data_IF_150059820705
#
_entry.id   IF_150059820705
#
_cell.length_a   1.000
_cell.length_b   1.000
_cell.length_c   1.000
_cell.angle_alpha   90.00
_cell.angle_beta   90.00
_cell.angle_gamma   90.00
#
_symmetry.space_group_name_H-M   'P 1'
#
loop_
_entity.id
_entity.type
_entity.pdbx_description
1 polymer ?
#
# COMPACT_ATOMS: atom_id res chain seq x y z
N UNK A 1 9.61 -7.68 -12.33
CA UNK A 1 8.57 -7.73 -13.73
C UNK A 1 8.96 -7.96 -14.66
N UNK A 2 10.16 -7.19 -15.02
CA UNK A 2 10.73 -7.62 -16.68
C UNK A 2 10.97 -9.54 -16.23
N UNK A 3 11.92 -9.52 -15.39
CA UNK A 3 12.47 -10.83 -15.52
C UNK A 3 10.94 -11.67 -15.28
N UNK A 4 10.28 -11.65 -14.36
CA UNK A 4 9.42 -12.35 -14.09
C UNK A 4 8.22 -12.48 -15.72
N UNK A 5 8.26 -11.51 -16.72
CA UNK A 5 6.99 -11.87 -17.67
C UNK A 5 8.36 -12.74 -19.19
N UNK A 6 9.67 -12.80 -18.50
CA UNK A 6 10.60 -13.37 -19.75
C UNK A 6 10.31 -15.26 -19.25
N UNK A 7 10.48 -15.50 -17.93
CA UNK A 7 10.56 -16.74 -17.53
C UNK A 7 9.23 -17.41 -17.84
N UNK A 8 7.92 -16.74 -17.78
CA UNK A 8 6.84 -17.73 -18.27
C UNK A 8 6.88 -18.76 -17.69
N UNK A 9 7.01 -18.67 -16.05
CA UNK A 9 6.46 -19.91 -15.30
C UNK A 9 6.00 -19.77 -14.17
N UNK A 10 5.14 -20.57 -13.94
CA UNK A 10 4.00 -20.42 -12.96
C UNK A 10 4.77 -20.23 -11.79
N UNK A 11 5.45 -20.95 -11.21
CA UNK A 11 6.24 -20.56 -10.10
C UNK A 11 7.36 -19.10 -9.87
N UNK A 12 6.73 -18.55 -10.97
CA UNK A 12 7.64 -16.96 -10.77
C UNK A 12 6.64 -16.33 -11.75
N UNK A 13 5.57 -16.53 -11.48
CA UNK A 13 4.42 -15.34 -11.83
C UNK A 13 4.70 -14.26 -10.44
N UNK A 14 5.08 -12.87 -10.65
CA UNK A 14 4.77 -11.71 -10.13
C UNK A 14 4.34 -10.74 -10.56
N UNK A 15 3.49 -9.81 -10.24
CA UNK A 15 2.64 -8.86 -10.09
C UNK A 15 3.14 -7.96 -9.01
N UNK A 16 3.12 -6.17 -9.42
CA UNK A 16 3.12 -5.29 -8.00
C UNK A 16 2.17 -4.26 -8.31
N UNK A 17 2.12 -3.71 -6.75
CA UNK A 17 1.36 -2.59 -6.69
C UNK A 17 2.13 -1.68 -5.85
N UNK A 18 2.06 -0.44 -6.38
CA UNK A 18 3.06 0.58 -5.53
C UNK A 18 1.38 1.49 -5.42
N UNK A 19 2.28 2.36 -4.13
CA UNK A 19 1.30 3.27 -3.43
C UNK A 19 2.19 4.67 -3.96
N UNK A 20 1.38 5.39 -4.42
CA UNK A 20 1.87 6.79 -4.26
C UNK A 20 1.49 7.84 -3.07
N UNK A 21 1.83 7.88 -2.37
CA UNK A 21 1.65 8.83 -1.12
C UNK A 21 2.30 10.18 -1.11
N UNK A 22 2.93 10.62 -1.05
CA UNK A 22 3.07 12.06 -1.11
C UNK A 22 3.36 12.88 -1.96
N UNK A 23 4.79 12.21 -2.94
CA UNK A 23 5.28 13.25 -4.26
C UNK A 23 4.69 12.66 -5.78
N UNK A 24 5.24 13.03 -6.52
CA UNK A 24 4.49 13.09 -7.99
C UNK A 24 5.10 11.80 -8.65
N UNK A 25 5.80 11.38 -7.73
CA UNK A 25 7.23 10.51 -7.98
C UNK A 25 7.22 9.47 -9.61
N UNK A 26 5.78 8.54 -8.73
CA UNK A 26 5.39 7.02 -9.14
C UNK A 26 4.31 7.92 -10.24
N UNK A 27 4.02 8.75 -10.17
CA UNK A 27 2.97 9.38 -11.65
C UNK A 27 3.77 9.73 -12.67
N UNK A 28 4.96 10.22 -12.53
CA UNK A 28 6.01 10.57 -12.99
C UNK A 28 6.53 9.07 -13.89
N UNK A 29 6.88 8.32 -13.80
CA UNK A 29 7.50 7.06 -13.83
C UNK A 29 7.25 6.47 -15.66
N UNK A 30 5.96 6.98 -16.14
CA UNK A 30 5.92 7.02 -17.82
C UNK A 30 6.54 8.17 -18.68
N UNK A 31 7.08 9.14 -18.26
CA UNK A 31 7.30 10.50 -18.42
C UNK A 31 9.15 10.02 -19.67
N UNK A 32 9.15 8.98 -19.74
CA UNK A 32 10.34 8.67 -20.59
C UNK A 32 10.37 10.12 -22.38
N UNK A 33 11.84 10.61 -22.06
CA UNK A 33 12.27 11.26 -23.20
C UNK A 33 12.92 10.37 -24.12
N UNK A 34 13.24 9.01 -24.05
CA UNK A 34 13.32 8.42 -25.21
C UNK A 34 12.45 6.89 -25.19
N UNK A 35 12.57 6.70 -26.80
CA UNK A 35 11.26 6.15 -27.38
C UNK A 35 12.14 4.53 -26.97
N UNK A 36 13.07 4.14 -26.37
CA UNK A 36 13.45 2.74 -26.22
C UNK A 36 15.05 2.61 -25.27
N UNK A 37 15.39 1.39 -24.81
CA UNK A 37 16.38 1.04 -23.80
C UNK A 37 17.20 1.58 -24.74
N UNK A 38 17.35 1.07 -26.46
CA UNK A 38 19.25 1.06 -26.85
C UNK A 38 19.35 2.32 -27.65
N UNK A 39 18.18 3.72 -27.47
CA UNK A 39 18.62 4.97 -27.45
C UNK A 39 19.09 5.64 -26.60
N UNK A 40 18.73 5.07 -25.59
CA UNK A 40 18.80 5.37 -23.93
C UNK A 40 19.97 5.43 -24.08
N UNK A 41 20.39 4.19 -23.71
CA UNK A 41 21.82 3.86 -23.67
C UNK A 41 22.73 4.42 -24.25
N UNK A 42 22.80 4.72 -25.70
CA UNK A 42 23.16 5.47 -26.84
C UNK A 42 23.91 7.06 -26.14
N UNK A 43 22.15 7.59 -26.38
CA UNK A 43 22.46 8.81 -25.77
C UNK A 43 23.27 9.00 -24.25
N UNK A 44 23.16 8.43 -23.37
CA UNK A 44 23.80 8.75 -22.06
C UNK A 44 25.12 8.43 -22.17
N UNK A 45 25.79 7.16 -22.75
CA UNK A 45 27.17 6.92 -23.17
C UNK A 45 27.89 7.92 -24.37
N UNK A 46 27.12 9.02 -24.60
CA UNK A 46 27.73 10.64 -25.51
C UNK A 46 27.73 11.28 -24.84
N UNK A 47 27.59 10.79 -23.08
CA UNK A 47 27.80 11.85 -21.87
C UNK A 47 29.04 11.59 -20.93
N UNK A 48 30.13 12.22 -21.09
CA UNK A 48 30.54 11.96 -19.77
C UNK A 48 30.72 11.58 -18.35
N UNK A 49 29.27 12.16 -18.30
CA UNK A 49 29.14 12.34 -16.67
C UNK A 49 28.55 11.04 -16.52
N UNK A 50 27.57 10.76 -17.40
CA UNK A 50 26.63 9.65 -17.75
C UNK A 50 26.92 8.17 -18.49
N UNK A 51 28.16 8.03 -18.83
CA UNK A 51 29.26 6.90 -19.24
C UNK A 51 28.96 5.69 -17.86
N UNK A 52 29.15 5.66 -17.16
CA UNK A 52 28.90 4.84 -16.20
C UNK A 52 27.54 3.92 -15.84
N UNK A 53 26.78 4.94 -15.91
CA UNK A 53 24.92 5.01 -16.10
C UNK A 53 24.55 4.11 -17.08
N UNK A 54 25.26 4.65 -18.27
CA UNK A 54 25.06 3.87 -19.59
C UNK A 54 25.27 2.43 -19.82
N UNK A 55 26.11 2.27 -19.11
CA UNK A 55 27.12 0.58 -18.87
C UNK A 55 26.36 -0.27 -17.75
N UNK A 56 25.25 0.66 -17.13
CA UNK A 56 25.14 0.12 -15.83
C UNK A 56 23.38 -0.30 -16.77
N UNK A 57 23.02 0.55 -17.08
CA UNK A 57 21.67 0.40 -18.64
C UNK A 57 22.22 -0.76 -19.82
N UNK A 58 22.64 -1.00 -20.43
CA UNK A 58 22.97 -1.54 -20.92
C UNK A 58 23.66 -3.32 -20.26
N UNK A 59 24.08 -3.13 -19.43
CA UNK A 59 24.28 -4.53 -18.18
C UNK A 59 22.74 -5.08 -17.98
N UNK A 60 22.36 -3.95 -16.97
CA UNK A 60 20.51 -4.47 -16.70
C UNK A 60 19.79 -4.98 -18.20
N UNK A 61 19.70 -3.86 -19.31
CA UNK A 61 19.45 -4.61 -20.54
C UNK A 61 19.58 -6.03 -21.25
N UNK A 62 20.83 -6.25 -21.29
CA UNK A 62 21.71 -7.86 -21.52
C UNK A 62 21.06 -8.59 -20.25
N UNK A 63 20.71 -8.51 -18.97
CA UNK A 63 19.72 -9.45 -18.23
C UNK A 63 18.40 -9.14 -18.42
N UNK A 64 17.65 -8.61 -19.17
CA UNK A 64 16.59 -8.68 -19.80
C UNK A 64 15.32 -7.40 -18.80
N UNK A 65 16.12 -6.44 -18.31
CA UNK A 65 15.51 -5.21 -17.60
C UNK A 65 15.45 -4.46 -18.13
N UNK A 66 13.98 -3.93 -18.63
CA UNK A 66 13.24 -2.89 -20.03
C UNK A 66 12.36 -2.17 -18.58
N UNK A 67 12.93 -1.35 -18.31
CA UNK A 67 12.06 0.04 -17.64
C UNK A 67 11.03 0.50 -18.28
N UNK A 68 11.46 0.77 -19.88
CA UNK A 68 10.61 1.73 -20.37
C UNK A 68 9.40 0.77 -20.55
N UNK A 69 9.23 -0.50 -21.11
CA UNK A 69 8.40 -1.11 -21.87
C UNK A 69 7.61 -1.85 -20.37
N UNK A 70 8.16 -1.65 -18.95
CA UNK A 70 7.66 -2.07 -17.81
C UNK A 70 6.79 -1.40 -16.90
N UNK A 71 7.32 0.13 -17.33
CA UNK A 71 6.23 1.48 -16.76
C UNK A 71 5.63 2.12 -17.80
N UNK A 72 5.85 1.54 -19.21
CA UNK A 72 4.50 2.33 -20.12
C UNK A 72 3.45 1.20 -19.67
N UNK A 73 3.70 -0.20 -19.60
CA UNK A 73 2.66 -0.87 -19.37
C UNK A 73 1.47 -0.93 -17.64
N UNK A 74 2.08 -0.26 -16.78
CA UNK A 74 1.51 0.23 -15.85
C UNK A 74 0.66 0.83 -15.61
N UNK A 75 -0.77 0.53 -14.61
CA UNK A 75 -2.37 1.26 -14.82
C UNK A 75 -1.96 2.18 -13.60
N UNK A 76 -2.80 3.38 -13.86
CA UNK A 76 -2.59 4.14 -12.33
C UNK A 76 -3.85 4.58 -12.34
N UNK A 77 -4.25 4.56 -11.23
CA UNK A 77 -5.39 4.44 -10.82
C UNK A 77 -5.49 5.63 -9.89
N UNK A 78 -6.61 6.40 -9.55
CA UNK A 78 -6.50 8.05 -8.79
C UNK A 78 -7.86 8.03 -8.24
N UNK A 79 -8.31 8.46 -6.88
CA UNK A 79 -9.21 8.26 -6.56
C UNK A 79 -10.50 9.61 -7.18
N UNK A 80 -11.49 9.21 -7.50
CA UNK A 80 -12.63 9.93 -8.34
C UNK A 80 -14.18 9.35 -8.39
N UNK A 81 -15.02 9.49 -7.99
CA UNK A 81 -16.59 9.53 -8.21
C UNK A 81 -17.27 9.55 -10.21
N UNK A 82 -16.56 8.89 -10.54
CA UNK A 82 -16.36 8.38 -11.97
C UNK A 82 -16.29 6.60 -12.53
N UNK A 83 -16.98 6.46 -13.38
CA UNK A 83 -17.09 4.91 -14.22
C UNK A 83 -16.07 4.94 -14.89
N UNK A 84 -14.68 6.01 -15.06
CA UNK A 84 -13.53 5.41 -15.44
C UNK A 84 -12.82 4.61 -14.82
N UNK A 85 -12.33 3.49 -15.69
CA UNK A 85 -11.60 2.52 -15.13
C UNK A 85 -10.37 2.77 -13.99
N UNK A 86 -9.76 3.80 -14.70
CA UNK A 86 -8.30 4.14 -13.71
C UNK A 86 -9.04 4.69 -12.25
N UNK A 87 -10.53 5.44 -11.79
CA UNK A 87 -10.90 6.01 -11.26
C UNK A 87 -11.67 4.57 -10.05
N UNK A 88 -11.26 5.11 -8.85
CA UNK A 88 -11.68 4.60 -7.63
C UNK A 88 -12.81 5.02 -6.69
N UNK A 89 -13.52 4.46 -6.25
CA UNK A 89 -14.28 4.65 -5.09
C UNK A 89 -15.23 3.96 -4.08
N UNK A 90 -15.14 4.18 -2.73
CA UNK A 90 -15.84 3.35 -2.28
C UNK A 90 -17.05 3.77 -1.73
N UNK A 91 -18.20 2.70 -1.59
CA UNK A 91 -19.90 3.34 -0.46
C UNK A 91 -19.21 2.21 0.60
N UNK A 92 -20.09 2.20 1.37
CA UNK A 92 -20.18 1.80 3.09
C UNK A 92 -20.01 -0.26 2.80
N UNK A 93 -20.58 -0.98 1.84
CA UNK A 93 -20.82 -1.96 1.74
C UNK A 93 -19.44 -1.93 1.13
N UNK A 94 -18.27 -1.80 0.35
CA UNK A 94 -17.43 -1.90 -0.35
C UNK A 94 -16.30 -2.00 0.86
N UNK A 95 -17.00 -1.29 1.91
CA UNK A 95 -15.63 -1.15 3.69
C UNK A 95 -15.99 -2.06 4.22
N UNK A 96 -17.08 -2.11 4.73
CA UNK A 96 -18.01 -3.16 5.65
C UNK A 96 -17.47 -4.34 5.71
N UNK A 97 -17.70 -4.88 4.29
CA UNK A 97 -17.01 -6.24 3.35
C UNK A 97 -15.53 -6.66 3.29
N UNK A 98 -14.87 -5.30 3.23
CA UNK A 98 -12.94 -5.49 3.52
C UNK A 98 -12.81 -5.91 5.12
N UNK A 99 -13.67 -5.38 6.04
CA UNK A 99 -13.78 -5.20 7.36
C UNK A 99 -13.81 -4.33 8.43
N UNK A 100 -14.06 -4.93 10.07
CA UNK A 100 -14.28 -3.84 10.35
C UNK A 100 -13.08 -2.76 10.66
N UNK A 101 -11.66 -3.54 10.55
CA UNK A 101 -10.63 -2.16 10.78
C UNK A 101 -10.05 -1.49 9.47
N UNK A 102 -11.01 -2.04 8.49
CA UNK A 102 -11.15 -1.00 7.38
C UNK A 102 -12.06 -0.12 7.60
N UNK A 103 -12.84 -0.16 8.10
CA UNK A 103 -13.82 1.16 8.62
C UNK A 103 -13.41 1.82 9.67
N UNK A 104 -12.60 1.24 10.44
CA UNK A 104 -12.04 1.66 11.59
C UNK A 104 -10.84 2.88 11.01
N UNK A 105 -10.05 2.44 9.85
CA UNK A 105 -9.19 3.43 9.35
C UNK A 105 -9.86 4.66 8.73
N UNK A 106 -11.20 5.01 8.25
CA UNK A 106 -11.81 5.84 7.88
C UNK A 106 -11.73 7.36 8.88
N UNK A 107 -11.47 6.66 10.65
CA UNK A 107 -11.48 7.98 11.56
C UNK A 107 -9.86 7.63 11.61
N UNK A 108 -9.40 9.08 12.58
CA UNK A 108 -8.33 9.26 13.37
C UNK A 108 -8.14 7.89 14.23
N UNK A 109 -6.88 7.13 14.84
CA UNK A 109 -6.96 6.77 15.67
C UNK A 109 -6.67 7.13 16.92
N UNK A 110 -6.83 8.21 17.37
CA UNK A 110 -7.13 9.42 18.47
C UNK A 110 -8.24 9.45 18.81
N UNK A 111 -9.67 9.07 17.73
CA UNK A 111 -11.21 9.20 17.74
C UNK A 111 -11.74 8.36 18.66
N UNK A 112 -10.64 6.92 18.30
CA UNK A 112 -11.51 5.44 18.22
C UNK A 112 -11.07 5.76 20.32
N UNK A 113 -12.42 5.29 20.75
CA UNK A 113 -12.04 4.51 21.93
C UNK A 113 -12.74 3.41 21.96
N UNK A 114 -13.01 2.65 23.21
CA UNK A 114 -13.53 1.32 23.53
C UNK A 114 -14.79 1.58 22.86
N UNK A 115 -15.12 2.76 23.45
CA UNK A 115 -16.95 2.75 23.42
C UNK A 115 -17.42 2.97 21.71
N UNK A 116 -16.87 4.18 21.06
CA UNK A 116 -16.45 3.81 19.84
C UNK A 116 -15.84 2.78 18.94
N UNK A 117 -15.31 2.06 19.16
CA UNK A 117 -14.96 0.80 18.97
C UNK A 117 -15.66 -0.72 18.82
N UNK A 118 -16.81 -0.87 19.91
CA UNK A 118 -17.85 -1.91 19.87
C UNK A 118 -19.00 -1.09 19.23
N UNK A 119 -18.87 0.00 19.07
CA UNK A 119 -20.44 0.75 18.36
C UNK A 119 -20.14 0.38 16.73
N UNK A 120 -18.92 0.47 16.37
CA UNK A 120 -18.10 0.25 15.23
C UNK A 120 -18.57 -1.27 14.95
N UNK A 121 -18.05 -2.32 15.50
CA UNK A 121 -18.10 -3.76 15.56
C UNK A 121 -19.65 -4.20 15.35
N UNK A 122 -21.06 -2.81 16.47
CA UNK A 122 -21.76 -3.10 16.34
C UNK A 122 -22.53 -3.12 14.75
N UNK A 123 -22.13 -1.21 14.33
CA UNK A 123 -22.61 -0.94 13.14
C UNK A 123 -22.32 -2.46 11.88
N UNK A 124 -21.18 -2.46 11.63
CA UNK A 124 -20.75 -3.69 11.03
C UNK A 124 -21.56 -5.07 10.98
N UNK A 125 -21.70 -5.57 12.46
CA UNK A 125 -22.50 -6.71 12.68
C UNK A 125 -24.43 -6.21 11.74
N UNK A 126 -24.76 -4.96 11.85
CA UNK A 126 -26.81 -5.21 11.60
C UNK A 126 -26.32 -4.23 10.15
N UNK A 127 -25.47 -4.02 9.90
CA UNK A 127 -25.25 -2.57 8.75
C UNK A 127 -24.77 -3.85 7.25
N UNK A 128 -23.58 -4.69 7.72
CA UNK A 128 -22.73 -5.41 6.65
C UNK A 128 -24.40 -6.16 5.62
N UNK A 129 -24.90 -5.61 5.09
CA UNK A 129 -26.11 -6.62 4.34
C UNK A 129 -26.04 -6.51 3.03
N UNK A 130 -24.97 -5.27 2.48
CA UNK A 130 -25.12 -5.21 0.69
C UNK A 130 -26.04 -4.22 0.29
N UNK A 131 -26.60 -3.60 1.32
CA UNK A 131 -27.57 -2.63 0.47
C UNK A 131 -27.54 -1.73 1.77
N UNK A 132 -27.04 -1.18 2.54
CA UNK A 132 -27.38 -0.28 3.48
C UNK A 132 -25.95 0.79 2.63
N UNK A 133 -26.58 2.14 2.58
CA UNK A 133 -25.52 3.25 2.42
C UNK A 133 -25.65 4.44 3.38
N UNK A 134 -23.87 5.03 3.51
CA UNK A 134 -23.93 5.80 4.63
C UNK A 134 -24.55 6.67 5.02
N UNK A 135 -25.66 7.15 3.75
CA UNK A 135 -26.55 8.29 4.25
C UNK A 135 -28.20 7.30 4.40
N UNK A 136 -28.09 6.09 4.10
CA UNK A 136 -29.38 5.30 5.08
C UNK A 136 -28.70 5.03 6.52
N UNK A 137 -27.78 4.82 6.74
CA UNK A 137 -26.96 4.26 8.09
C UNK A 137 -27.18 6.03 9.26
N UNK A 138 -26.76 7.12 8.31
CA UNK A 138 -27.08 8.11 9.27
C UNK A 138 -27.96 8.35 9.70
N UNK A 139 -29.30 8.30 8.87
CA UNK A 139 -30.54 8.72 9.21
C UNK A 139 -31.41 7.13 9.85
N UNK A 140 -30.87 6.10 10.03
CA UNK A 140 -31.60 5.27 11.34
C UNK A 140 -30.70 5.55 12.57
N UNK A 141 -29.89 5.63 12.36
CA UNK A 141 -29.11 6.15 13.60
C UNK A 141 -29.16 7.19 14.10
N UNK A 142 -29.84 8.15 13.75
CA UNK A 142 -30.35 9.64 13.78
C UNK A 142 -31.80 9.44 14.32
N UNK A 143 -32.42 8.56 13.80
CA UNK A 143 -33.93 8.47 14.53
C UNK A 143 -33.94 7.68 15.20
N UNK A 144 -33.30 6.44 15.40
CA UNK A 144 -33.58 5.83 16.50
C UNK A 144 -32.95 6.54 18.01
N UNK A 145 -31.90 7.84 17.72
CA UNK A 145 -31.58 8.65 18.74
C UNK A 145 -32.30 9.71 19.19
N UNK A 146 -33.67 9.59 18.38
CA UNK A 146 -34.86 10.69 18.91
C UNK A 146 -36.05 9.95 19.37
N UNK A 147 -35.56 8.34 20.35
CA UNK A 147 -36.50 8.22 21.35
C UNK A 147 -36.16 8.57 22.65
N UNK A 148 -37.46 8.65 23.63
CA UNK A 148 -37.25 8.98 24.78
C UNK A 148 -36.03 8.02 25.32
N UNK A 149 -35.44 6.96 25.00
CA UNK A 149 -34.32 6.28 25.48
C UNK A 149 -33.26 6.70 25.31
N UNK A 150 -32.31 6.54 26.74
CA UNK A 150 -30.80 7.01 26.40
C UNK A 150 -29.58 5.76 25.90
N UNK A 151 -30.58 4.34 26.13
CA UNK A 151 -29.68 3.56 25.81
C UNK A 151 -30.02 3.26 24.38
N UNK A 152 -29.72 2.88 23.34
CA UNK A 152 -30.23 2.13 21.77
C UNK A 152 -29.55 0.75 21.99
N UNK A 153 -29.93 -0.26 21.35
CA UNK A 153 -29.29 -1.34 20.96
C UNK A 153 -29.42 -1.45 19.54
N UNK A 154 -27.58 -1.57 18.99
CA UNK A 154 -27.33 -1.59 17.72
C UNK A 154 -26.45 -3.16 17.81
N UNK A 155 -26.86 -3.88 16.81
CA UNK A 155 -26.55 -4.83 16.44
C UNK A 155 -26.44 -6.08 17.97
N UNK A 156 -27.39 -6.04 18.71
CA UNK A 156 -27.80 -6.78 19.79
C UNK A 156 -27.31 -6.15 20.89
N UNK A 157 -26.06 -5.28 20.75
CA UNK A 157 -25.62 -4.85 21.80
C UNK A 157 -25.91 -2.77 22.57
N UNK A 158 -25.68 -2.80 23.44
CA UNK A 158 -26.61 -1.52 24.11
C UNK A 158 -25.62 -0.58 24.08
N UNK A 159 -25.71 1.04 23.52
CA UNK A 159 -24.73 1.77 23.28
C UNK A 159 -25.83 2.95 23.64
N UNK A 160 -25.12 4.15 24.79
CA UNK A 160 -25.53 5.21 24.75
C UNK A 160 -25.78 6.24 23.86
N UNK A 161 -26.77 6.87 23.64
CA UNK A 161 -26.71 7.98 23.09
C UNK A 161 -25.73 9.05 22.61
N UNK A 162 -24.47 9.46 23.65
CA UNK A 162 -23.58 10.27 23.01
C UNK A 162 -22.58 9.38 22.47
N UNK A 163 -22.22 8.49 22.71
CA UNK A 163 -21.50 7.18 21.68
C UNK A 163 -21.84 8.20 20.44
N UNK A 164 -22.87 7.51 20.05
CA UNK A 164 -24.03 7.92 18.75
C UNK A 164 -23.69 8.89 18.14
N UNK A 165 -24.23 10.02 19.03
CA UNK A 165 -23.78 11.23 18.54
C UNK A 165 -22.49 11.52 18.32
N UNK A 166 -21.37 11.37 19.04
CA UNK A 166 -20.04 11.52 18.65
C UNK A 166 -19.65 10.33 17.35
N UNK A 167 -19.80 9.48 17.25
CA UNK A 167 -19.56 9.08 16.29
C UNK A 167 -20.33 9.33 14.70
N UNK A 168 -21.77 9.81 14.88
CA UNK A 168 -22.54 10.59 13.62
C UNK A 168 -20.97 11.83 12.91
N UNK A 169 -20.92 12.78 14.57
CA UNK A 169 -20.50 14.17 14.13
C UNK A 169 -18.79 13.72 13.43
N UNK A 170 -18.00 12.36 13.98
CA UNK A 170 -17.16 12.06 13.48
C UNK A 170 -17.08 11.86 11.64
N UNK A 171 -18.12 10.65 11.91
CA UNK A 171 -18.47 10.32 10.28
C UNK A 171 -18.41 11.45 9.31
N UNK A 172 -19.50 12.71 9.94
CA UNK A 172 -19.60 13.12 8.92
C UNK A 172 -18.85 14.49 8.31
N UNK A 173 -17.71 14.72 9.50
CA UNK A 173 -17.08 14.95 9.25
C UNK A 173 -15.85 14.44 7.89
N UNK A 174 -15.49 13.05 8.69
CA UNK A 174 -14.70 12.01 7.77
C UNK A 174 -15.22 12.11 6.04
N UNK A 175 -16.72 11.89 5.57
CA UNK A 175 -17.25 11.76 4.97
C UNK A 175 -17.11 13.19 3.90
N UNK A 176 -17.25 14.22 4.86
CA UNK A 176 -16.69 15.72 4.09
C UNK A 176 -15.24 15.82 3.59
N UNK A 177 -14.46 14.89 4.13
CA UNK A 177 -12.89 14.77 3.96
C UNK A 177 -12.81 14.26 2.83
N UNK A 178 -13.45 12.75 2.60
CA UNK A 178 -12.88 11.87 2.06
C UNK A 178 -14.24 11.73 0.93
N UNK A 179 -14.92 13.39 0.62
CA UNK A 179 -15.86 13.30 -0.93
C UNK A 179 -15.51 12.58 -2.26
N UNK A 180 -13.79 12.49 -2.67
CA UNK A 180 -13.48 12.04 -3.81
C UNK A 180 -13.55 10.68 -4.02
N UNK A 181 -13.35 10.28 -2.80
CA UNK A 181 -13.10 8.38 -2.36
C UNK A 181 -14.22 8.00 -2.25
N UNK A 182 -14.99 8.49 -1.37
CA UNK A 182 -16.15 7.79 -0.64
C UNK A 182 -17.79 8.05 -1.08
N UNK A 183 -18.25 7.46 -1.79
CA UNK A 183 -19.79 7.60 -1.97
C UNK A 183 -20.67 7.27 -1.06
N UNK A 184 -21.95 8.27 -0.38
CA UNK A 184 -22.76 8.37 0.58
C UNK A 184 -24.01 7.80 -0.15
N UNK A 185 -24.43 7.79 -1.13
CA UNK A 185 -25.80 7.54 -1.81
C UNK A 185 -26.09 6.45 -2.65
N UNK A 186 -24.65 5.45 -2.58
CA UNK A 186 -24.54 4.35 -3.19
C UNK A 186 -23.74 3.17 -1.81
N UNK A 187 -24.62 1.88 -2.13
CA UNK A 187 -24.05 0.69 -1.16
C UNK A 187 -22.45 0.54 -1.47
N UNK A 188 -22.09 0.38 -2.79
CA UNK A 188 -20.83 0.39 -3.58
C UNK A 188 -20.84 0.99 -4.31
N UNK A 189 -19.30 1.45 -4.79
CA UNK A 189 -18.52 2.56 -5.52
C UNK A 189 -17.83 1.26 -6.53
N UNK A 190 -17.11 1.76 -7.15
CA UNK A 190 -15.91 0.84 -8.12
C UNK A 190 -14.41 1.32 -7.28
N UNK A 191 -14.40 -0.06 -6.39
CA UNK A 191 -12.84 0.03 -6.00
C UNK A 191 -12.31 -0.30 -7.23
N UNK A 192 -10.86 -0.27 -6.35
CA UNK A 192 -9.46 -0.79 -7.39
C UNK A 192 -9.81 -2.41 -7.49
N UNK A 193 -10.42 -3.06 -8.68
CA UNK A 193 -10.01 -4.56 -8.81
C UNK A 193 -9.19 -5.73 -9.26
N UNK A 194 -8.31 -5.61 -8.01
CA UNK A 194 -7.15 -6.03 -7.44
C UNK A 194 -7.10 -7.64 -7.91
N UNK A 195 -8.60 -8.26 -8.04
CA UNK A 195 -8.96 -9.48 -8.06
C UNK A 195 -8.14 -10.31 -9.69
N UNK A 196 -8.17 -8.96 -10.52
CA UNK A 196 -8.14 -9.03 -12.00
C UNK A 196 -6.41 -8.57 -12.46
N UNK A 197 -5.82 -8.26 -11.18
CA UNK A 197 -4.13 -8.74 -11.32
C UNK A 197 -3.65 -9.96 -12.14
N UNK A 198 -2.92 -9.58 -12.97
CA UNK A 198 -2.30 -10.82 -13.86
C UNK A 198 -0.73 -10.47 -13.83
N UNK A 199 -0.15 -11.66 -14.23
CA UNK A 199 1.04 -12.02 -14.34
C UNK A 199 2.27 -10.68 -15.11
N UNK A 200 3.22 -10.10 -14.44
CA UNK A 200 3.51 -8.80 -14.85
C UNK A 200 3.29 -7.97 -14.69
N UNK A 201 1.88 -7.55 -14.45
CA UNK A 201 1.52 -6.20 -13.99
C UNK A 201 1.79 -4.96 -13.28
N UNK A 202 1.78 -3.80 -13.13
CA UNK A 202 2.02 -3.00 -12.78
C UNK A 202 1.09 -1.91 -12.37
N UNK A 203 0.13 -2.07 -10.61
CA UNK A 203 -0.78 -0.88 -10.48
C UNK A 203 -0.37 -0.17 -9.57
N UNK A 204 -0.16 0.85 -10.32
CA UNK A 204 -0.01 2.64 -9.36
C UNK A 204 -1.13 3.23 -9.04
N UNK A 205 -1.18 2.93 -7.48
CA UNK A 205 -2.74 3.90 -6.64
C UNK A 205 -2.02 5.00 -6.68
N UNK A 206 -2.56 5.97 -6.57
CA UNK A 206 -2.28 7.49 -6.16
C UNK A 206 -3.55 7.55 -5.08
N UNK A 207 -3.10 7.53 -3.77
CA UNK A 207 -3.54 8.20 -2.36
C UNK A 207 -3.17 9.30 -2.07
N UNK A 208 -2.37 9.55 -2.70
CA UNK A 208 -1.72 11.16 -2.44
C UNK A 208 -2.89 12.10 -1.99
N UNK A 209 -3.87 12.34 -2.70
CA UNK A 209 -4.65 12.89 -2.92
C UNK A 209 -6.18 13.32 -1.54
N UNK A 210 -5.86 12.09 -0.77
CA UNK A 210 -6.36 11.41 0.27
C UNK A 210 -6.18 11.93 1.76
N UNK A 211 -7.28 12.28 2.73
CA UNK A 211 -6.55 12.92 4.06
C UNK A 211 -6.18 11.47 4.22
N UNK A 212 -5.26 11.70 5.68
CA UNK A 212 -4.33 10.23 6.34
C UNK A 212 -5.34 9.50 6.26
N UNK A 213 -6.01 9.25 6.92
CA UNK A 213 -7.58 8.12 6.79
C UNK A 213 -7.88 7.26 5.88
N UNK A 214 -8.17 8.18 4.94
CA UNK A 214 -8.60 7.28 3.45
C UNK A 214 -7.19 7.15 3.06
N UNK A 215 -5.93 7.50 3.37
CA UNK A 215 -4.62 6.47 2.57
C UNK A 215 -4.72 5.51 3.52
N UNK A 216 -4.76 5.45 4.72
CA UNK A 216 -4.54 4.21 5.77
C UNK A 216 -5.91 3.47 5.01
N UNK A 217 -6.90 3.29 5.15
CA UNK A 217 -8.37 2.51 4.55
C UNK A 217 -8.02 2.38 3.16
N UNK A 218 -7.28 3.12 2.25
CA UNK A 218 -7.13 2.28 1.00
C UNK A 218 -5.82 1.39 1.00
N UNK A 219 -4.90 1.45 1.82
CA UNK A 219 -3.93 0.78 1.90
C UNK A 219 -4.45 -0.92 2.64
N UNK A 220 -4.90 -0.45 3.91
CA UNK A 220 -5.71 -1.93 4.36
C UNK A 220 -6.59 -2.73 3.58
N UNK A 221 -7.50 -1.89 2.96
CA UNK A 221 -8.45 -2.41 2.07
C UNK A 221 -7.93 -3.29 1.01
N UNK A 222 -6.72 -2.83 0.36
CA UNK A 222 -6.06 -3.45 -0.84
C UNK A 222 -4.89 -4.93 -0.33
N UNK A 223 -4.64 -4.40 0.78
CA UNK A 223 -3.65 -5.64 1.49
C UNK A 223 -4.69 -6.45 2.19
N UNK A 224 -5.84 -6.23 3.00
CA UNK A 224 -6.41 -7.40 3.31
C UNK A 224 -7.39 -8.48 1.86
N UNK A 225 -7.63 -7.78 0.42
CA UNK A 225 -7.80 -8.27 0.16
C UNK A 225 -6.67 -9.59 -0.97
N UNK A 226 -5.40 -8.86 -1.19
CA UNK A 226 -4.11 -9.63 -1.22
C UNK A 226 -4.29 -10.59 -0.42
N UNK A 227 -4.16 -10.48 0.71
CA UNK A 227 -4.25 -11.68 2.18
C UNK A 227 -4.97 -13.08 1.67
N UNK A 228 -6.34 -12.55 1.43
CA UNK A 228 -7.13 -13.33 1.22
C UNK A 228 -7.17 -14.64 -0.28
N UNK A 229 -6.60 -13.61 -1.27
CA UNK A 229 -6.90 -14.20 -2.40
C UNK A 229 -5.32 -15.29 -2.35
N UNK A 230 -4.15 -14.86 -1.76
CA UNK A 230 -2.96 -15.60 -1.79
C UNK A 230 -2.84 -16.60 -0.70
N UNK A 231 -3.68 -16.35 0.24
CA UNK A 231 -3.70 -17.29 1.38
C UNK A 231 -4.24 -18.61 0.57
N UNK A 232 -5.75 -18.28 -0.05
CA UNK A 232 -6.58 -19.25 -0.42
C UNK A 232 -6.09 -19.71 -1.67
N UNK A 233 -4.72 -19.02 -2.71
CA UNK A 233 -4.02 -19.63 -3.48
C UNK A 233 -2.77 -20.90 -2.74
N UNK A 234 -2.14 -20.57 -1.88
CA UNK A 234 -1.19 -20.94 -0.89
C UNK A 234 -2.14 -22.35 -0.54
N UNK A 235 -3.46 -22.45 0.17
CA UNK A 235 -4.02 -23.64 0.52
C UNK A 235 -4.76 -24.49 -0.87
N UNK A 236 -4.02 -24.18 -2.01
CA UNK A 236 -4.16 -24.93 -3.13
C UNK A 236 -6.38 -24.82 -3.76
N UNK A 237 -6.61 -23.74 -3.19
CA UNK A 237 -8.02 -23.55 -3.81
C UNK A 237 -7.81 -22.83 -5.22
N UNK A 238 -8.47 -23.76 -5.94
CA UNK A 238 -8.99 -23.22 -7.71
C UNK A 238 -9.57 -21.99 -8.03
N UNK A 239 -10.64 -21.40 -6.94
CA UNK A 239 -11.02 -20.30 -7.09
C UNK A 239 -11.79 -19.56 -5.75
N UNK A 240 -12.06 -18.53 -5.56
CA UNK A 240 -12.72 -17.92 -4.74
C UNK A 240 -13.62 -16.39 -5.25
N UNK A 241 -14.45 -15.94 -4.20
CA UNK A 241 -15.12 -14.94 -4.99
C UNK A 241 -14.58 -13.72 -3.73
N UNK A 242 -14.16 -12.70 -4.69
CA UNK A 242 -14.11 -11.46 -4.12
C UNK A 242 -15.15 -10.95 -4.67
N UNK A 243 -16.06 -10.15 -3.59
CA UNK A 243 -17.28 -9.48 -3.65
C UNK A 243 -18.16 -10.10 -5.02
N UNK A 244 -18.42 -9.63 -6.23
CA UNK A 244 -19.16 -10.19 -7.29
C UNK A 244 -18.65 -10.84 -8.32
N UNK A 245 -17.07 -10.78 -8.63
CA UNK A 245 -16.25 -11.49 -8.91
C UNK A 245 -15.73 -12.39 -8.60
N UNK A 246 -16.12 -13.83 -9.36
CA UNK A 246 -15.15 -15.31 -9.19
C UNK A 246 -13.02 -14.89 -9.66
N UNK A 247 -12.41 -15.00 -8.42
CA UNK A 247 -11.09 -15.24 -9.12
C UNK A 247 -10.69 -16.32 -9.49
N UNK A 248 -10.03 -16.73 -10.47
CA UNK A 248 -9.58 -17.80 -11.13
C UNK A 248 -8.12 -17.93 -10.42
N UNK A 249 -7.51 -18.18 -8.82
CA UNK A 249 -6.58 -18.45 -8.16
C UNK A 249 -5.05 -18.92 -9.46
N UNK A 250 -5.53 -20.22 -10.05
CA UNK A 250 -4.54 -20.72 -10.83
C UNK A 250 -3.68 -19.55 -11.84
N UNK A 251 -4.68 -18.64 -12.66
CA UNK A 251 -4.01 -17.43 -13.07
C UNK A 251 -3.65 -16.59 -12.52
N UNK A 252 -4.24 -16.35 -11.21
CA UNK A 252 -3.69 -15.56 -10.09
C UNK A 252 -2.41 -15.15 -9.80
N UNK A 253 -1.46 -14.16 -10.34
CA UNK A 253 0.13 -14.27 -9.89
C UNK A 253 0.76 -15.34 -8.28
N UNK A 254 1.37 -15.64 -8.13
CA UNK A 254 1.74 -16.93 -6.97
C UNK A 254 2.45 -15.89 -6.35
N UNK A 255 3.02 -14.48 -6.70
CA UNK A 255 3.45 -13.40 -6.04
C UNK A 255 3.16 -12.32 -6.12
N UNK A 256 2.70 -11.13 -5.39
CA UNK A 256 2.69 -10.13 -5.45
C UNK A 256 3.44 -9.26 -4.59
N UNK A 257 4.15 -8.56 -4.99
CA UNK A 257 5.26 -7.16 -4.18
C UNK A 257 4.46 -6.05 -4.28
N UNK A 258 4.10 -5.36 -2.81
CA UNK A 258 3.69 -4.00 -2.68
C UNK A 258 4.55 -3.49 -2.57
N UNK A 259 5.18 -2.10 -3.07
CA UNK A 259 5.75 -0.94 -2.92
C UNK A 259 5.22 0.33 -2.42
N UNK A 260 5.58 0.77 -1.25
CA UNK A 260 4.87 1.75 -0.38
C UNK A 260 5.98 2.76 0.49
N UNK A 261 5.80 3.83 -0.73
CA UNK A 261 6.59 5.42 -0.13
C UNK A 261 5.76 5.70 1.23
N UNK A 262 6.83 6.27 2.12
CA UNK A 262 6.08 6.95 3.57
C UNK A 262 5.39 5.41 4.07
N UNK A 263 6.01 4.48 4.29
CA UNK A 263 5.71 3.39 5.23
C UNK A 263 5.06 3.70 6.88
N UNK A 264 5.77 5.15 7.44
CA UNK A 264 5.64 4.98 8.41
C UNK A 264 4.13 5.79 8.93
N UNK A 265 3.37 5.97 8.01
CA UNK A 265 1.75 6.40 7.73
C UNK A 265 1.19 5.28 7.92
N UNK A 266 1.37 3.50 7.55
CA UNK A 266 0.99 2.95 7.95
C UNK A 266 1.29 2.14 9.17
N UNK A 267 2.40 2.14 9.06
CA UNK A 267 2.74 1.63 10.30
C UNK A 267 4.15 2.55 11.01
N UNK A 268 3.70 3.53 12.17
CA UNK A 268 4.64 4.22 12.68
C UNK A 268 5.00 3.57 13.88
N UNK A 269 6.66 3.90 14.43
CA UNK A 269 7.23 3.39 15.24
C UNK A 269 6.13 4.21 16.82
N UNK A 270 6.06 3.15 17.76
CA UNK A 270 5.93 3.50 19.23
C UNK A 270 4.86 3.06 19.54
N UNK A 271 4.06 2.76 20.58
CA UNK A 271 3.67 1.85 21.51
C UNK A 271 1.72 2.48 21.28
N UNK A 272 1.52 3.29 19.87
CA UNK A 272 -0.22 3.88 20.32
C UNK A 272 -0.84 2.24 19.50
N UNK A 273 -1.55 1.65 20.39
CA UNK A 273 -2.07 0.47 20.54
C UNK A 273 -3.22 0.99 19.31
N UNK A 274 -3.19 0.89 17.83
CA UNK A 274 -4.33 1.36 17.12
C UNK A 274 -4.61 -0.38 16.31
N UNK A 275 -6.03 -0.89 16.21
CA UNK A 275 -6.41 -1.76 16.07
C UNK A 275 -5.97 -1.90 14.43
N UNK A 276 -5.52 -0.64 13.41
CA UNK A 276 -5.51 -1.03 12.21
C UNK A 276 -3.70 -1.36 12.19
N UNK A 277 -3.08 -0.76 12.82
CA UNK A 277 -1.69 -1.30 12.90
C UNK A 277 -1.30 -2.31 13.20
N UNK A 278 -2.41 -2.94 13.86
CA UNK A 278 -1.64 -4.42 13.95
C UNK A 278 -2.53 -5.16 12.70
N UNK A 279 -3.36 -5.25 12.73
CA UNK A 279 -3.61 -5.73 10.91
C UNK A 279 -2.61 -5.47 10.38
N UNK A 280 -1.79 -4.33 10.21
CA UNK A 280 -0.90 -4.17 8.27
C UNK A 280 0.17 -5.55 9.16
N UNK A 281 0.39 -4.90 10.52
CA UNK A 281 1.86 -5.96 11.01
C UNK A 281 1.33 -7.42 11.09
N UNK A 282 0.60 -8.33 11.03
CA UNK A 282 -0.29 -9.01 10.96
C UNK A 282 -0.17 -9.84 9.57
N UNK A 283 -0.22 -8.98 8.15
CA UNK A 283 -0.22 -9.27 6.95
C UNK A 283 0.79 -9.28 6.35
N UNK A 284 1.88 -8.22 6.85
CA UNK A 284 3.44 -8.28 6.44
C UNK A 284 3.77 -9.39 6.95
N UNK A 285 3.69 -9.88 8.50
CA UNK A 285 4.80 -10.28 9.17
C UNK A 285 4.44 -11.94 8.28
N UNK A 286 3.36 -12.49 8.18
CA UNK A 286 2.64 -13.86 7.78
C UNK A 286 2.83 -13.70 6.23
N UNK A 287 2.98 -12.20 5.06
CA UNK A 287 3.04 -12.39 3.83
C UNK A 287 4.10 -12.71 3.01
N UNK A 288 5.61 -13.06 3.48
CA UNK A 288 6.60 -14.03 2.58
C UNK A 288 6.01 -15.56 2.67
N UNK A 289 5.32 -15.83 3.30
CA UNK A 289 4.66 -17.43 3.39
C UNK A 289 3.07 -17.81 2.45
N UNK A 290 2.45 -16.43 2.08
CA UNK A 290 1.72 -16.48 1.08
C UNK A 290 1.95 -15.94 -0.39
N UNK A 291 3.34 -15.19 -0.58
CA UNK A 291 4.06 -15.13 -1.77
C UNK A 291 3.20 -13.26 -1.61
N UNK A 292 3.40 -12.72 -0.51
CA UNK A 292 3.10 -11.74 -0.80
C UNK A 292 4.72 -10.61 0.00
N UNK A 293 5.16 -9.51 -1.01
CA UNK A 293 5.93 -9.02 -0.73
C UNK A 293 6.27 -7.96 -0.31
N UNK A 294 6.33 -7.37 0.84
CA UNK A 294 6.43 -5.24 1.01
C UNK A 294 7.66 -5.26 0.80
N UNK A 295 7.70 -3.93 -0.09
CA UNK A 295 8.71 -3.17 0.35
C UNK A 295 7.88 -1.40 0.26
N UNK A 296 8.97 -1.39 1.67
CA UNK A 296 8.48 -0.17 2.18
C UNK A 296 10.26 0.67 1.90
N UNK A 297 9.25 2.25 1.33
CA UNK A 297 10.71 3.43 1.44
C UNK A 297 10.55 4.21 2.58
N UNK A 298 11.24 4.80 3.09
CA UNK A 298 11.72 5.97 4.35
C UNK A 298 12.92 6.54 4.48
N UNK A 299 12.62 8.07 5.17
CA UNK A 299 13.30 8.74 5.54
C UNK A 299 14.68 8.31 6.43
N UNK A 300 13.46 7.64 7.38
CA UNK A 300 14.23 7.44 8.81
C UNK A 300 13.78 6.43 9.37
N UNK A 301 14.45 5.41 9.73
CA UNK A 301 13.85 3.91 10.07
C UNK A 301 13.45 3.76 11.31
N UNK A 302 13.56 4.94 12.31
CA UNK A 302 13.37 4.96 13.35
C UNK A 302 12.12 5.07 13.48
N UNK A 303 11.49 5.86 12.72
CA UNK A 303 9.53 6.10 12.19
C UNK A 303 9.07 4.92 12.14
N UNK A 304 9.55 3.76 11.89
CA UNK A 304 8.63 2.55 11.24
C UNK A 304 8.61 1.54 12.63
N UNK A 305 7.69 1.14 12.58
CA UNK A 305 7.15 -0.26 13.20
C UNK A 305 8.62 -1.06 13.24
N UNK A 306 8.79 -1.49 14.48
CA UNK A 306 9.98 -2.38 15.23
C UNK A 306 9.81 -3.45 14.77
N UNK A 307 8.79 -4.09 14.83
CA UNK A 307 8.45 -5.82 14.20
C UNK A 307 8.44 -5.64 12.43
N UNK A 308 8.16 -4.51 11.83
CA UNK A 308 8.36 -4.59 10.52
C UNK A 308 9.87 -4.74 10.35
N UNK A 309 10.76 -3.79 10.84
CA UNK A 309 12.08 -4.02 10.32
C UNK A 309 13.08 -4.71 10.63
N UNK A 310 12.17 -5.26 11.54
CA UNK A 310 13.26 -6.24 12.68
C UNK A 310 12.25 -7.82 11.38
N UNK A 311 11.64 -8.26 10.82
CA UNK A 311 11.44 -8.76 9.43
C UNK A 311 12.05 -8.82 8.54
N UNK A 312 12.48 -8.09 8.21
CA UNK A 312 13.07 -7.51 7.00
C UNK A 312 14.10 -7.97 6.32
N UNK A 313 14.21 -9.03 5.30
CA UNK A 313 15.35 -10.05 4.79
C UNK A 313 16.17 -8.90 3.85
N UNK A 314 15.77 -7.63 3.95
CA UNK A 314 16.86 -6.86 2.91
C UNK A 314 16.77 -5.82 3.30
N UNK A 315 18.02 -4.70 3.36
CA UNK A 315 17.48 -3.13 3.59
C UNK A 315 18.64 -2.60 2.68
N UNK A 316 18.01 -1.32 2.11
CA UNK A 316 18.66 -0.20 1.30
C UNK A 316 19.05 0.55 2.26
N UNK A 317 19.80 1.32 2.34
CA UNK A 317 20.34 2.50 3.41
C UNK A 317 20.79 3.54 2.17
N UNK A 318 20.81 4.42 1.56
CA UNK A 318 21.11 5.65 1.62
C UNK A 318 21.80 6.24 2.20
N UNK A 319 21.94 7.66 1.95
CA UNK A 319 22.88 8.58 2.48
C UNK A 319 21.81 8.78 3.88
N UNK A 320 22.50 8.61 4.87
CA UNK A 320 22.13 9.04 6.81
C UNK A 320 22.91 9.70 7.42
N UNK A 321 21.81 10.68 7.99
CA UNK A 321 22.64 11.27 9.41
C UNK A 321 22.98 10.54 10.49
N UNK A 322 23.98 11.21 11.43
CA UNK A 322 24.97 10.13 11.55
C UNK A 322 24.42 9.90 13.38
N UNK A 323 23.14 11.15 13.51
CA UNK A 323 21.81 10.47 14.62
C UNK A 323 21.43 9.78 14.44
N UNK A 324 20.91 9.39 13.48
CA UNK A 324 20.01 8.42 13.02
C UNK A 324 20.54 6.73 12.87
N UNK A 325 21.90 7.05 12.28
CA UNK A 325 22.67 5.91 12.27
C UNK A 325 23.31 5.52 13.49
N UNK A 326 22.97 5.97 15.02
CA UNK A 326 23.02 5.57 16.05
C UNK A 326 21.91 4.97 16.83
N UNK A 327 20.82 4.85 15.80
CA UNK A 327 19.96 3.66 16.15
C UNK A 327 20.12 2.34 16.07
N UNK A 328 19.50 1.60 17.17
CA UNK A 328 19.64 -0.25 17.06
C UNK A 328 19.45 -0.70 15.64
N UNK A 329 18.46 0.04 14.57
CA UNK A 329 18.04 -0.43 13.60
C UNK A 329 19.28 -0.78 12.29
N UNK A 330 20.22 0.30 12.59
CA UNK A 330 21.69 0.46 11.53
C UNK A 330 22.73 -0.30 12.44
N UNK A 331 22.78 -1.28 13.29
CA UNK A 331 23.69 -2.07 14.15
C UNK A 331 24.21 -2.71 13.10
N UNK A 332 23.31 -3.52 12.39
CA UNK A 332 23.92 -4.61 10.86
C UNK A 332 25.07 -3.70 9.90
N UNK A 333 25.32 -2.62 9.92
CA UNK A 333 26.15 -1.84 9.19
C UNK A 333 27.11 -1.96 10.18
N UNK A 334 28.59 -2.40 9.68
CA UNK A 334 30.03 -2.31 10.47
C UNK A 334 30.48 -0.98 10.70
N UNK A 335 30.93 -0.38 11.97
CA UNK A 335 31.31 0.45 12.23
C UNK A 335 31.77 1.43 10.83
N UNK A 336 33.24 1.03 10.62
CA UNK A 336 34.29 1.70 9.51
C UNK A 336 32.64 2.24 7.88
N UNK A 337 32.29 1.11 8.20
CA UNK A 337 31.23 1.23 6.77
C UNK A 337 30.21 2.42 7.29
N UNK A 338 29.54 2.55 8.72
CA UNK A 338 29.16 3.85 8.62
C UNK A 338 29.54 5.14 8.37
N UNK A 339 30.60 5.52 8.78
CA UNK A 339 31.48 6.67 8.48
C UNK A 339 30.95 7.02 6.95
N UNK A 340 31.34 5.67 6.18
CA UNK A 340 30.80 6.05 4.35
C UNK A 340 29.57 6.20 4.06
N UNK A 341 28.51 5.51 5.18
CA UNK A 341 27.31 5.90 4.25
C UNK A 341 26.61 7.61 4.67
N UNK A 342 27.19 8.10 5.41
CA UNK A 342 27.03 9.53 5.36
C UNK A 342 27.61 10.38 4.37
N UNK A 343 28.63 9.70 3.33
CA UNK A 343 29.15 10.30 2.12
C UNK A 343 28.64 10.22 0.88
N UNK A 344 27.88 8.78 1.20
CA UNK A 344 27.19 8.44 -0.27
C UNK A 344 26.55 9.17 -0.93
N UNK A 345 26.75 8.71 -2.67
CA UNK A 345 26.34 10.21 -3.23
C UNK A 345 25.17 9.45 -3.84
N UNK A 346 24.30 10.17 -4.27
CA UNK A 346 23.19 9.69 -5.46
C UNK A 346 22.79 8.46 -5.88
N UNK A 347 22.14 7.37 -5.46
CA UNK A 347 22.44 6.51 -6.15
C UNK A 347 23.42 5.39 -5.70
N UNK A 348 24.01 5.39 -4.76
CA UNK A 348 24.74 4.63 -3.71
C UNK A 348 24.07 4.24 -2.55
N UNK A 349 24.25 3.03 -2.20
CA UNK A 349 23.76 2.38 -1.50
C UNK A 349 24.42 1.19 -0.66
N UNK A 350 23.95 1.10 0.65
CA UNK A 350 24.38 -0.02 1.57
C UNK A 350 23.31 -0.65 1.63
N UNK A 351 23.91 -2.30 0.68
CA UNK A 351 22.59 -3.70 0.58
C UNK A 351 22.90 -4.63 1.60
N UNK A 352 22.44 -4.69 2.75
CA UNK A 352 22.22 -6.55 3.61
C UNK A 352 21.35 -7.02 3.08
N UNK A 353 21.52 -8.44 3.33
CA UNK A 353 20.35 -9.29 2.50
C UNK A 353 20.49 -10.45 3.29
N UNK A 354 20.11 -11.79 3.54
CA UNK A 354 19.80 -12.56 3.82
C UNK A 354 21.30 -13.80 3.38
N UNK A 355 21.10 -13.45 2.00
CA UNK A 355 22.19 -14.51 1.33
C UNK A 355 23.65 -13.79 1.03
N UNK A 356 23.84 -12.27 1.78
CA UNK A 356 25.40 -11.94 2.00
C UNK A 356 25.82 -12.04 3.26
N UNK A 357 27.10 -12.61 3.44
CA UNK A 357 27.57 -12.30 4.86
C UNK A 357 28.00 -11.20 5.73
N UNK A 358 28.19 -10.35 4.54
CA UNK A 358 28.96 -9.38 4.99
C UNK A 358 27.61 -7.99 4.14
N UNK A 359 27.40 -6.52 4.14
CA UNK A 359 26.70 -5.90 3.79
C UNK A 359 27.42 -5.11 2.73
N UNK A 360 26.82 -4.68 1.25
CA UNK A 360 27.72 -4.27 0.28
C UNK A 360 27.58 -3.25 -0.14
N UNK A 361 28.66 -2.31 -0.41
CA UNK A 361 27.96 -0.80 -1.32
C UNK A 361 28.09 -1.33 -2.79
N UNK A 362 26.35 -0.92 -2.77
CA UNK A 362 25.91 -0.76 -4.48
C UNK A 362 25.35 0.93 -5.10
N UNK A 363 25.80 0.48 -6.75
CA UNK A 363 25.14 2.14 -7.15
C UNK A 363 23.74 1.28 -7.76
N UNK A 364 22.88 2.21 -8.25
CA UNK A 364 21.65 2.48 -8.90
C UNK A 364 22.41 3.17 -10.61
N UNK A 365 21.95 2.78 -11.54
CA UNK A 365 22.11 3.86 -12.57
C UNK A 365 21.03 4.93 -12.24
N UNK A 366 21.38 5.90 -12.55
CA UNK A 366 19.91 7.65 -13.25
C UNK A 366 18.98 7.14 -13.45
N UNK A 367 17.81 7.20 -12.93
CA UNK A 367 16.20 6.73 -13.87
C UNK A 367 16.33 7.46 -14.80
N UNK A 368 15.88 6.48 -15.96
CA UNK A 368 15.78 7.23 -17.05
C UNK A 368 14.55 8.10 -17.69
N UNK A 369 13.71 7.74 -16.78
CA UNK A 369 12.43 9.04 -16.58
C UNK A 369 13.05 10.39 -15.95
N UNK A 370 14.46 10.89 -14.94
CA UNK A 370 15.15 11.82 -14.78
C UNK A 370 16.00 12.19 -15.27
N UNK A 371 16.19 11.94 -16.29
CA UNK A 371 17.76 11.80 -16.58
C UNK A 371 18.26 13.58 -17.24
N UNK A 372 17.08 13.80 -17.48
CA UNK A 372 17.32 15.51 -17.85
C UNK A 372 16.84 16.38 -16.36
N UNK A 373 16.44 15.86 -15.05
CA UNK A 373 16.30 16.62 -14.19
C UNK A 373 17.92 16.51 -13.67
#
# INVERSE_FOLDING_TARGET
LSTAKKLENENYSLACIAFNVKEKDLLAIKDFTYENMKKAIKSLSEENELELDARMWEKAYDLGIDPIETFNNAEIFQPGISAEPTKYHFGLQDILNAGVDVFMCIFNPEDIDDKMESLIYSIEKEYRDGKTTFDQLITRLTTQMNTNQTIISIGGVPHHISTISKFLNRLNKVLRSLNNCIVRSQPKGHPIEIEKLENGDLYIIDIKPLADNGKRMVFLYIMKQLDEILEAKKEGISSIKIGPTEVDLELFPSRVTVFVDELNKFAPSGRSRSPIKSSIIDIVARGRSIGLTLIGAEQLASQVDEEILVNASTYLVGKQENVELTNKFYKWIPEGLRERVFYLQPGELVLSHERHTAPIVIRFPRPLHRVEE
#
